data_IF_140495052217
#
_entry.id   IF_140495052217
#
_cell.length_a   1.000
_cell.length_b   1.000
_cell.length_c   1.000
_cell.angle_alpha   90.00
_cell.angle_beta   90.00
_cell.angle_gamma   90.00
#
_symmetry.space_group_name_H-M   'P 1'
#
loop_
_entity.id
_entity.type
_entity.pdbx_description
1 polymer ?
#
# COMPACT_ATOMS: atom_id res chain seq x y z
N UNK A 1 15.11 -6.74 8.82
CA UNK A 1 15.21 -5.52 8.04
C UNK A 1 14.71 -4.43 8.77
N UNK A 2 14.77 -3.43 8.06
CA UNK A 2 14.66 -1.87 8.89
C UNK A 2 12.88 -1.55 8.98
N UNK A 3 12.41 -2.00 8.39
CA UNK A 3 10.79 -1.88 7.93
C UNK A 3 10.32 -2.50 9.17
N UNK A 4 11.13 -3.34 9.73
CA UNK A 4 10.43 -4.14 11.35
C UNK A 4 10.43 -3.48 13.04
N UNK A 5 11.58 -2.75 12.37
CA UNK A 5 11.68 -1.46 13.37
C UNK A 5 11.13 -0.45 14.12
N UNK A 6 11.06 -0.35 15.73
CA UNK A 6 9.93 0.58 15.60
C UNK A 6 10.52 2.03 15.89
N UNK A 7 11.76 2.78 14.92
CA UNK A 7 11.38 3.93 14.28
C UNK A 7 12.02 4.15 13.01
N UNK A 8 11.00 3.08 12.42
CA UNK A 8 11.45 2.40 10.86
C UNK A 8 11.09 4.06 10.17
N UNK A 9 12.08 4.85 9.25
CA UNK A 9 11.64 5.90 8.64
C UNK A 9 10.97 7.10 9.45
N UNK A 10 11.79 6.95 10.48
CA UNK A 10 11.66 8.47 11.43
C UNK A 10 10.63 8.03 12.25
N UNK A 11 9.34 7.15 11.85
CA UNK A 11 8.50 7.21 12.82
C UNK A 11 8.46 6.70 13.99
N UNK A 12 7.67 7.09 15.07
CA UNK A 12 7.50 5.78 16.00
C UNK A 12 6.56 5.29 16.18
N UNK A 13 6.74 4.29 15.94
CA UNK A 13 5.77 2.65 15.63
C UNK A 13 5.86 1.50 16.84
N UNK A 14 4.66 1.87 17.50
CA UNK A 14 3.91 1.07 18.55
C UNK A 14 4.98 -0.49 18.29
N UNK A 15 4.35 -1.24 19.60
CA UNK A 15 4.87 -2.53 19.48
C UNK A 15 3.55 -3.14 18.73
N UNK A 16 4.12 -4.34 18.70
CA UNK A 16 3.03 -4.85 17.20
C UNK A 16 2.18 -6.12 18.09
N UNK A 17 0.90 -5.69 17.56
CA UNK A 17 -0.50 -5.95 18.34
C UNK A 17 -1.42 -7.30 17.32
N UNK A 18 -1.41 -7.94 18.01
CA UNK A 18 -1.71 -9.43 17.23
C UNK A 18 -3.44 -9.50 17.07
N UNK A 19 -3.68 -10.11 15.79
CA UNK A 19 -5.22 -9.84 15.44
C UNK A 19 -6.07 -10.78 16.74
N UNK A 20 -5.43 -11.69 16.94
CA UNK A 20 -5.94 -12.67 17.67
C UNK A 20 -6.39 -12.08 19.66
N UNK A 21 -5.69 -10.90 19.97
CA UNK A 21 -6.54 -10.65 20.98
C UNK A 21 -6.55 -9.07 20.86
N UNK A 22 -7.86 -8.77 21.17
CA UNK A 22 -8.45 -7.40 20.88
C UNK A 22 -8.26 -6.72 22.21
N UNK A 23 -7.96 -7.08 23.24
CA UNK A 23 -7.88 -6.01 24.46
C UNK A 23 -6.26 -5.43 24.62
N UNK A 24 -5.07 -5.78 23.59
CA UNK A 24 -3.88 -5.34 22.83
C UNK A 24 -4.32 -3.76 22.05
N UNK A 25 -5.59 -3.87 21.25
CA UNK A 25 -5.74 -2.89 20.28
C UNK A 25 -5.96 -1.25 21.42
N UNK A 26 -6.14 -1.55 22.79
CA UNK A 26 -6.52 -1.01 23.74
C UNK A 26 -5.39 -0.04 23.95
N UNK A 27 -3.76 -0.53 23.60
CA UNK A 27 -2.66 0.15 23.34
C UNK A 27 -2.64 0.98 22.60
N UNK A 28 -2.98 0.45 21.39
CA UNK A 28 -3.01 1.66 20.26
C UNK A 28 -3.03 3.00 20.41
N UNK A 29 -3.12 3.89 19.39
CA UNK A 29 -3.42 5.09 19.64
C UNK A 29 -4.18 5.50 18.85
N UNK A 30 -5.53 6.46 19.75
CA UNK A 30 -6.76 7.26 19.54
C UNK A 30 -6.91 8.41 18.39
N UNK A 31 -5.85 8.15 17.41
CA UNK A 31 -5.40 9.29 16.69
C UNK A 31 -4.92 8.85 15.40
N UNK A 32 -4.98 10.42 14.36
CA UNK A 32 -4.66 9.98 12.76
C UNK A 32 -3.40 9.72 12.89
N UNK A 33 -2.98 8.45 11.99
CA UNK A 33 -1.88 8.37 11.43
C UNK A 33 -1.25 7.10 10.73
N UNK A 34 -0.47 6.32 10.75
CA UNK A 34 0.36 5.21 9.66
C UNK A 34 -0.05 3.99 10.58
N UNK A 35 -0.58 3.14 9.81
CA UNK A 35 -0.59 1.86 10.19
C UNK A 35 -0.03 0.25 9.47
N UNK A 36 0.88 -0.43 9.69
CA UNK A 36 1.32 -1.68 9.25
C UNK A 36 1.15 -2.58 9.37
N UNK A 37 1.08 -4.07 8.91
CA UNK A 37 0.30 -5.59 9.35
C UNK A 37 1.79 -6.27 8.58
N UNK A 38 1.30 -7.30 9.47
CA UNK A 38 2.45 -8.57 9.39
C UNK A 38 1.91 -9.84 9.16
N UNK A 39 2.13 -10.94 9.21
CA UNK A 39 1.80 -12.26 9.52
C UNK A 39 2.73 -12.52 10.74
N UNK A 40 2.58 -13.21 11.82
CA UNK A 40 3.36 -13.77 12.86
C UNK A 40 4.30 -14.56 12.30
N UNK A 41 5.61 -14.35 12.84
CA UNK A 41 6.74 -15.13 12.62
C UNK A 41 7.02 -14.98 10.83
N UNK A 42 6.80 -14.33 9.83
CA UNK A 42 6.97 -13.59 8.81
C UNK A 42 7.61 -12.47 8.78
N UNK A 43 8.90 -12.13 8.01
CA UNK A 43 9.78 -11.38 7.88
C UNK A 43 9.10 -10.27 6.63
N UNK A 44 7.64 -10.22 7.05
CA UNK A 44 7.20 -9.40 5.06
C UNK A 44 6.02 -8.34 5.59
N UNK A 45 5.90 -7.39 5.31
CA UNK A 45 4.60 -6.89 5.29
C UNK A 45 3.41 -6.85 4.44
N UNK A 46 2.12 -7.50 5.06
CA UNK A 46 1.23 -7.92 3.70
C UNK A 46 0.39 -6.59 3.78
N UNK A 47 0.91 -5.52 4.52
CA UNK A 47 -0.20 -4.02 4.52
C UNK A 47 0.66 -3.25 4.98
N UNK A 48 0.86 -1.89 4.29
CA UNK A 48 0.50 -0.44 4.67
C UNK A 48 -0.67 0.47 4.33
N UNK A 49 -0.94 1.20 5.57
CA UNK A 49 -2.22 2.36 5.19
C UNK A 49 -2.14 3.20 6.20
N UNK A 50 -3.15 4.37 6.07
CA UNK A 50 -3.08 5.20 6.87
C UNK A 50 -4.62 5.45 7.39
N UNK A 51 -4.96 6.30 8.31
CA UNK A 51 -5.99 7.06 8.33
C UNK A 51 -5.82 8.28 8.80
N UNK A 52 -7.44 9.47 8.46
CA UNK A 52 -6.94 10.37 8.98
C UNK A 52 -7.45 10.35 10.25
N UNK A 53 -8.66 9.62 10.86
CA UNK A 53 -9.23 9.37 11.67
C UNK A 53 -8.60 9.07 12.57
N UNK A 54 -9.04 7.77 13.56
CA UNK A 54 -8.25 7.06 14.62
C UNK A 54 -7.57 5.65 14.44
N UNK A 55 -6.75 5.47 14.61
CA UNK A 55 -5.78 4.64 14.33
C UNK A 55 -6.05 3.13 14.89
N UNK A 56 -6.60 3.29 16.50
CA UNK A 56 -7.18 2.23 16.81
C UNK A 56 -8.44 1.58 16.62
N UNK A 57 -9.54 2.24 16.37
CA UNK A 57 -10.78 2.54 15.37
C UNK A 57 -10.61 1.76 13.76
N UNK A 58 -9.97 1.94 13.28
CA UNK A 58 -9.51 1.90 11.65
C UNK A 58 -8.87 0.23 12.24
N UNK A 59 -8.22 0.10 13.22
CA UNK A 59 -7.39 -1.11 12.67
C UNK A 59 -8.27 -2.32 13.55
N UNK A 60 -9.30 -1.45 14.64
CA UNK A 60 -10.16 -2.25 15.35
C UNK A 60 -11.11 -2.98 14.48
N UNK A 61 -11.51 -2.14 13.39
CA UNK A 61 -12.74 -2.39 12.39
C UNK A 61 -11.79 -3.65 11.06
N UNK A 62 -10.87 -3.03 10.61
CA UNK A 62 -9.78 -3.90 10.03
C UNK A 62 -10.05 -5.21 10.64
N UNK A 63 -9.69 -5.23 11.58
CA UNK A 63 -9.48 -6.47 12.22
C UNK A 63 -10.26 -7.30 12.44
N UNK A 64 -11.63 -6.90 12.93
CA UNK A 64 -12.92 -7.00 12.97
C UNK A 64 -13.56 -8.23 11.42
N UNK A 65 -13.17 -7.02 10.34
CA UNK A 65 -13.19 -7.68 9.09
C UNK A 65 -12.56 -8.61 8.62
N UNK A 66 -11.40 -8.65 8.94
CA UNK A 66 -10.17 -9.91 8.05
C UNK A 66 -10.84 -10.98 9.21
N UNK A 67 -11.17 -11.49 10.09
CA UNK A 67 -11.52 -12.12 11.29
C UNK A 67 -13.30 -13.36 11.05
N UNK A 68 -13.57 -12.65 10.06
CA UNK A 68 -15.02 -12.74 9.47
C UNK A 68 -14.96 -14.69 9.24
N UNK A 69 -16.08 -15.06 9.55
CA UNK A 69 -16.30 -16.58 9.34
C UNK A 69 -15.97 -16.10 7.59
N UNK A 70 -16.57 -15.66 6.57
CA UNK A 70 -16.91 -15.67 5.60
C UNK A 70 -16.13 -14.50 4.87
N UNK A 71 -15.59 -14.20 3.35
CA UNK A 71 -14.84 -12.40 3.33
C UNK A 71 -15.76 -11.33 3.30
N UNK A 72 -15.24 -10.67 4.12
CA UNK A 72 -15.71 -9.31 4.28
C UNK A 72 -15.78 -9.02 2.95
N UNK A 73 -16.79 -7.40 2.46
CA UNK A 73 -16.53 -6.76 1.24
C UNK A 73 -15.59 -5.72 1.47
N UNK A 74 -14.93 -5.23 0.38
CA UNK A 74 -13.81 -4.11 0.11
C UNK A 74 -13.80 -3.49 0.50
N UNK A 75 -14.98 -2.54 0.78
CA UNK A 75 -15.52 -1.40 1.62
C UNK A 75 -16.29 -1.93 3.25
N UNK A 76 -15.67 -1.27 4.40
CA UNK A 76 -14.51 0.65 4.05
C UNK A 76 -13.43 -0.14 4.03
N UNK A 77 -13.10 -1.28 4.04
CA UNK A 77 -11.18 -1.30 3.48
C UNK A 77 -11.23 -2.53 2.98
N UNK A 78 -10.55 -1.86 2.29
CA UNK A 78 -9.68 -2.15 0.63
C UNK A 78 -9.34 -3.85 0.98
N UNK A 79 -8.55 -3.09 1.97
CA UNK A 79 -7.12 -4.29 2.31
C UNK A 79 -7.94 -5.80 3.00
N UNK A 80 -8.99 -5.67 3.99
CA UNK A 80 -10.11 -6.67 4.41
C UNK A 80 -10.16 -8.62 3.85
N UNK A 81 -10.64 -8.22 2.74
CA UNK A 81 -11.04 -9.65 1.59
C UNK A 81 -9.42 -9.82 2.03
N UNK A 82 -8.63 -9.02 1.37
CA UNK A 82 -6.99 -9.70 0.98
C UNK A 82 -6.39 -10.37 2.03
N UNK A 83 -6.29 -9.48 3.27
CA UNK A 83 -6.11 -10.29 4.44
C UNK A 83 -6.67 -11.69 5.00
N UNK A 84 -8.03 -11.59 5.27
CA UNK A 84 -8.90 -12.49 5.09
C UNK A 84 -8.75 -13.68 3.96
N UNK A 85 -8.05 -13.59 2.97
CA UNK A 85 -7.81 -14.58 2.03
C UNK A 85 -6.73 -15.67 2.56
N UNK A 86 -5.44 -14.53 2.79
CA UNK A 86 -4.00 -15.09 2.65
C UNK A 86 -4.17 -15.76 4.50
N UNK A 87 -5.26 -15.46 5.80
CA UNK A 87 -5.79 -16.00 6.46
C UNK A 87 -6.01 -17.49 6.27
N UNK A 88 -6.70 -17.26 5.53
CA UNK A 88 -8.02 -18.69 5.52
C UNK A 88 -7.14 -19.69 4.13
N UNK A 89 -6.41 -18.78 3.13
CA UNK A 89 -5.62 -20.27 2.68
C UNK A 89 -4.57 -20.63 3.35
N UNK A 90 -3.50 -19.78 4.05
CA UNK A 90 -2.53 -20.46 4.59
C UNK A 90 -2.25 -20.59 5.97
N UNK A 91 -3.17 -20.68 6.69
CA UNK A 91 -3.56 -20.34 8.28
C UNK A 91 -2.56 -19.39 8.70
N UNK A 92 -2.77 -18.12 8.07
CA UNK A 92 -1.69 -16.94 8.59
C UNK A 92 -2.70 -16.21 9.46
N UNK A 93 -1.76 -16.09 10.88
CA UNK A 93 -2.14 -14.93 12.41
C UNK A 93 -1.56 -13.71 12.07
N UNK A 94 -2.32 -12.93 11.86
CA UNK A 94 -1.80 -11.41 11.51
C UNK A 94 -1.58 -10.30 12.96
N UNK A 95 -0.65 -9.45 12.55
CA UNK A 95 -0.61 -8.83 14.10
C UNK A 95 -0.06 -6.70 13.57
N UNK A 96 -0.28 -6.17 14.16
CA UNK A 96 -0.17 -4.70 13.67
C UNK A 96 0.52 -3.71 14.65
N UNK A 97 0.80 -2.77 13.98
CA UNK A 97 1.88 -1.80 14.39
C UNK A 97 1.56 -0.47 13.62
N UNK A 98 1.28 0.77 14.83
CA UNK A 98 0.85 1.91 14.67
C UNK A 98 1.65 3.01 15.09
N UNK A 99 2.17 4.15 13.96
CA UNK A 99 3.05 5.39 13.79
C UNK A 99 1.79 6.34 14.33
N UNK A 100 1.22 7.14 15.31
CA UNK A 100 0.39 8.16 15.39
C UNK A 100 0.97 9.55 14.64
N UNK A 101 0.35 10.33 14.23
CA UNK A 101 1.01 11.45 13.34
C UNK A 101 0.05 12.55 12.84
N UNK A 102 0.18 14.14 13.11
CA UNK A 102 -0.13 14.65 12.68
C UNK A 102 0.58 15.69 11.98
N UNK A 103 0.09 15.98 10.89
CA UNK A 103 0.99 16.69 9.78
C UNK A 103 0.55 18.29 9.15
N UNK A 104 0.03 18.44 9.68
CA UNK A 104 -1.18 19.77 9.52
C UNK A 104 -2.27 19.89 10.39
N UNK A 105 -2.38 21.40 10.68
CA UNK A 105 -3.71 21.95 11.62
C UNK A 105 -4.86 21.42 10.28
N UNK A 106 -4.78 22.14 9.39
CA UNK A 106 -5.65 22.39 8.24
C UNK A 106 -5.83 20.51 7.63
N UNK A 107 -6.99 19.92 7.66
CA UNK A 107 -7.98 18.84 7.63
C UNK A 107 -7.61 17.54 6.14
N UNK A 108 -7.25 18.76 5.01
CA UNK A 108 -7.04 18.61 3.67
C UNK A 108 -5.87 18.49 3.45
N UNK A 109 -4.37 19.72 4.25
CA UNK A 109 -3.39 19.09 3.89
C UNK A 109 -2.53 18.37 4.63
N UNK A 110 -3.31 17.90 5.65
CA UNK A 110 -2.81 16.93 6.65
C UNK A 110 -3.56 15.35 6.14
N UNK A 111 -4.55 15.32 5.47
CA UNK A 111 -4.63 14.30 3.94
C UNK A 111 -3.69 14.08 3.36
N UNK A 112 -3.69 14.83 2.47
CA UNK A 112 -2.57 14.92 1.40
C UNK A 112 -1.11 14.16 1.51
N UNK A 113 -0.76 15.38 2.82
CA UNK A 113 0.49 14.88 3.68
C UNK A 113 0.91 13.23 3.95
N UNK A 114 0.09 12.71 4.65
CA UNK A 114 -0.57 11.52 5.21
C UNK A 114 -0.41 10.62 4.05
N UNK A 115 -1.24 10.92 2.70
CA UNK A 115 -1.29 9.78 1.72
C UNK A 115 0.10 9.65 1.20
N UNK A 116 1.05 11.02 0.86
CA UNK A 116 2.18 10.67 0.40
C UNK A 116 3.39 10.36 1.52
N UNK A 117 3.08 10.45 2.53
CA UNK A 117 4.07 9.47 3.55
C UNK A 117 3.83 8.06 3.42
N UNK A 118 2.17 7.73 3.35
CA UNK A 118 1.80 6.09 2.98
C UNK A 118 3.05 5.88 1.39
N UNK A 119 2.78 6.13 0.30
CA UNK A 119 3.59 6.25 -0.73
C UNK A 119 5.15 6.23 -0.06
N UNK A 120 5.79 7.30 0.18
CA UNK A 120 6.97 6.87 0.76
C UNK A 120 7.36 5.95 1.64
N UNK A 121 6.40 4.88 2.66
CA UNK A 121 6.70 3.69 3.30
C UNK A 121 6.44 2.86 2.11
N UNK A 122 5.78 2.93 1.60
CA UNK A 122 5.48 1.53 0.47
C UNK A 122 6.39 1.69 -0.35
N UNK A 123 7.27 2.66 -1.27
CA UNK A 123 8.46 2.85 -1.54
C UNK A 123 9.54 2.49 -0.64
N UNK A 124 10.09 2.70 0.21
CA UNK A 124 11.12 2.28 1.27
C UNK A 124 10.87 1.10 1.69
N UNK A 125 9.39 0.29 2.18
CA UNK A 125 9.19 -0.79 1.93
C UNK A 125 10.22 -1.89 0.30
N UNK A 126 9.45 -1.38 -0.46
CA UNK A 126 10.18 -1.67 -1.36
C UNK A 126 11.44 -1.80 -2.43
N UNK A 127 12.36 -1.14 -1.70
CA UNK A 127 13.71 -1.13 -1.67
C UNK A 127 14.41 -1.51 -1.00
N UNK A 128 13.68 -2.06 0.70
CA UNK A 128 14.31 -3.04 1.37
C UNK A 128 14.07 -4.66 1.09
N UNK A 129 12.96 -4.64 1.24
CA UNK A 129 12.18 -5.64 0.71
C UNK A 129 12.31 -6.05 -0.63
N UNK A 130 12.14 -5.69 -1.72
CA UNK A 130 12.57 -5.70 -3.31
C UNK A 130 10.95 -6.21 -3.81
N UNK A 131 10.12 -6.47 -2.86
CA UNK A 131 8.78 -6.16 -4.01
C UNK A 131 7.61 -5.27 -3.00
N UNK A 132 6.77 -5.54 -3.29
CA UNK A 132 5.53 -5.10 -2.79
C UNK A 132 5.12 -5.72 -1.93
N UNK A 133 4.04 -4.68 -0.88
CA UNK A 133 3.19 -5.73 0.63
C UNK A 133 2.12 -6.83 -0.63
N UNK A 134 1.41 -7.51 0.31
CA UNK A 134 0.79 -8.29 -0.33
C UNK A 134 -0.66 -8.08 -0.54
N UNK A 135 -0.78 -6.62 -0.28
CA UNK A 135 -1.98 -6.18 0.36
C UNK A 135 -2.90 -4.93 -0.30
N UNK A 136 -1.33 -4.66 -0.92
CA UNK A 136 -1.45 -3.00 -1.13
C UNK A 136 -1.35 -2.87 -3.07
N UNK A 137 -2.19 -1.57 -3.68
CA UNK A 137 -1.85 -1.83 -5.08
C UNK A 137 -3.08 -2.71 -5.91
N UNK A 138 -4.00 -3.19 -5.18
CA UNK A 138 -4.37 -4.19 -5.72
C UNK A 138 -4.00 -6.10 -5.73
N UNK A 139 -3.06 -6.31 -5.16
CA UNK A 139 -2.20 -7.46 -4.98
C UNK A 139 -3.46 -8.33 -4.09
N UNK A 140 -3.43 -9.64 -4.50
CA UNK A 140 -4.27 -10.31 -4.03
C UNK A 140 -3.80 -11.78 -3.88
N UNK A 141 -4.58 -12.86 -3.12
CA UNK A 141 -3.98 -14.30 -3.34
C UNK A 141 -4.59 -14.87 -4.42
N UNK A 142 -3.13 -15.62 -4.69
CA UNK A 142 -3.61 -16.12 -6.40
C UNK A 142 -4.64 -17.16 -6.51
N UNK A 143 -5.03 -17.75 -5.42
CA UNK A 143 -5.67 -18.71 -5.20
C UNK A 143 -7.79 -18.81 -4.82
N UNK A 144 -7.42 -16.95 -4.97
CA UNK A 144 -8.98 -16.43 -4.81
C UNK A 144 -9.38 -15.32 -5.49
N UNK A 145 -10.75 -15.25 -5.57
CA UNK A 145 -11.24 -13.97 -5.89
C UNK A 145 -11.68 -12.51 -5.13
N UNK A 146 -11.59 -11.66 -5.49
CA UNK A 146 -11.91 -10.78 -4.43
C UNK A 146 -13.29 -10.25 -3.98
N UNK A 147 -13.81 -10.10 -3.23
CA UNK A 147 -14.67 -9.46 -2.79
C UNK A 147 -15.04 -7.97 -3.57
N UNK A 148 -16.02 -7.73 -3.81
CA UNK A 148 -16.45 -6.05 -4.62
C UNK A 148 -16.93 -5.46 -3.39
N UNK A 149 -17.48 -4.38 -3.54
CA UNK A 149 -18.29 -3.27 -2.62
C UNK A 149 -19.36 -4.37 -2.24
N UNK A 150 -19.82 -3.76 -1.05
CA UNK A 150 -21.15 -4.22 -0.76
C UNK A 150 -22.41 -3.73 -1.56
N UNK A 151 -22.27 -2.63 -1.75
CA UNK A 151 -23.43 -2.27 -3.03
C UNK A 151 -23.21 -3.50 -4.01
N UNK A 152 -22.41 -3.64 -5.04
CA UNK A 152 -22.31 -4.93 -5.32
C UNK A 152 -22.33 -6.01 -5.40
N UNK A 153 -22.47 -6.29 -3.76
CA UNK A 153 -23.06 -7.88 -3.30
C UNK A 153 -22.23 -9.13 -3.71
N UNK A 154 -20.94 -8.47 -4.73
CA UNK A 154 -20.16 -9.90 -4.91
C UNK A 154 -19.03 -10.24 -4.49
N UNK A 155 -19.40 -11.63 -3.25
CA UNK A 155 -18.33 -12.19 -2.73
C UNK A 155 -17.40 -12.38 -3.45
N UNK A 156 -16.24 -12.67 -2.63
CA UNK A 156 -15.29 -13.44 -3.36
C UNK A 156 -15.37 -14.83 -2.80
N UNK A 157 -14.10 -15.52 -3.85
CA UNK A 157 -14.14 -17.47 -2.69
C UNK A 157 -12.98 -18.08 -3.22
N UNK A 158 -12.26 -18.91 -2.81
CA UNK A 158 -11.42 -19.49 -3.46
C UNK A 158 -11.76 -20.16 -4.86
N UNK A 159 -10.84 -20.14 -5.80
CA UNK A 159 -10.91 -20.87 -7.20
C UNK A 159 -10.68 -22.25 -6.85
N UNK A 160 -11.55 -22.99 -7.55
CA UNK A 160 -11.43 -24.50 -8.17
C UNK A 160 -9.78 -24.80 -8.36
N UNK A 161 -9.25 -25.85 -7.86
CA UNK A 161 -7.88 -26.25 -8.35
C UNK A 161 -7.73 -26.36 -9.27
N UNK A 162 -8.39 -26.60 -10.09
CA UNK A 162 -8.13 -26.73 -11.61
C UNK A 162 -7.95 -25.63 -12.66
N UNK A 163 -8.87 -24.36 -11.67
CA UNK A 163 -8.54 -22.56 -12.56
C UNK A 163 -7.10 -22.17 -12.48
N UNK A 164 -6.79 -21.20 -13.65
CA UNK A 164 -5.65 -20.73 -13.55
C UNK A 164 -5.51 -19.30 -12.37
N UNK A 165 -4.25 -19.26 -11.86
CA UNK A 165 -4.35 -18.36 -10.49
C UNK A 165 -4.64 -16.95 -11.12
N UNK A 166 -5.69 -16.52 -9.65
CA UNK A 166 -5.46 -14.71 -10.08
C UNK A 166 -4.49 -13.87 -10.30
N UNK A 167 -4.40 -13.77 -11.10
CA UNK A 167 -3.49 -12.84 -12.10
C UNK A 167 -2.70 -11.40 -10.94
N UNK A 168 -3.58 -11.11 -9.95
CA UNK A 168 -3.22 -10.06 -8.60
C UNK A 168 -2.63 -10.79 -7.57
N UNK A 169 -2.44 -11.92 -7.65
CA UNK A 169 -1.47 -12.62 -6.72
C UNK A 169 -0.26 -12.93 -7.20
N UNK A 170 0.40 -12.59 -9.15
CA UNK A 170 1.40 -12.74 -9.69
C UNK A 170 2.48 -11.98 -9.28
N UNK A 171 3.82 -12.36 -9.56
CA UNK A 171 5.00 -11.92 -9.39
C UNK A 171 5.13 -10.33 -9.42
N UNK A 172 5.45 -9.54 -8.56
CA UNK A 172 5.70 -8.51 -8.48
C UNK A 172 7.02 -8.10 -9.07
N UNK A 173 6.87 -6.78 -10.13
CA UNK A 173 8.17 -6.48 -10.50
C UNK A 173 9.31 -5.63 -9.28
N UNK A 174 10.63 -6.07 -9.40
CA UNK A 174 11.60 -5.22 -8.92
C UNK A 174 11.43 -3.68 -8.10
N UNK A 175 11.56 -3.36 -6.98
CA UNK A 175 11.60 -1.60 -7.11
C UNK A 175 12.75 -0.92 -8.34
N UNK A 176 12.38 -0.09 -8.64
CA UNK A 176 13.57 1.13 -9.27
C UNK A 176 14.51 1.19 -8.64
N UNK A 177 15.72 1.39 -9.27
CA UNK A 177 16.93 1.57 -8.89
C UNK A 177 17.30 3.56 -8.47
N UNK A 178 17.33 3.11 -7.04
CA UNK A 178 17.89 5.09 -7.07
C UNK A 178 19.33 5.49 -7.64
N UNK A 179 19.01 5.58 -9.45
CA UNK A 179 20.27 6.15 -9.89
C UNK A 179 19.62 7.46 -10.34
N UNK A 180 20.78 8.47 -10.77
CA UNK A 180 20.63 9.59 -11.53
C UNK A 180 19.50 10.68 -10.92
N UNK A 181 19.36 11.98 -10.95
CA UNK A 181 18.16 12.58 -10.86
C UNK A 181 17.44 12.85 -11.59
N UNK A 182 15.95 13.13 -11.25
CA UNK A 182 14.94 13.39 -12.06
C UNK A 182 15.18 13.84 -13.62
N UNK A 183 15.54 14.91 -13.67
CA UNK A 183 16.34 15.59 -14.67
C UNK A 183 17.02 14.89 -16.21
N UNK A 184 17.81 13.48 -15.29
CA UNK A 184 18.31 12.38 -16.21
C UNK A 184 17.91 11.59 -16.86
N UNK A 185 18.57 11.64 -18.27
CA UNK A 185 17.62 11.06 -19.03
C UNK A 185 17.92 8.81 -18.53
N UNK A 186 18.61 8.26 -17.45
CA UNK A 186 18.52 7.28 -16.84
C UNK A 186 18.25 7.26 -15.30
N UNK A 187 17.23 8.63 -15.01
CA UNK A 187 16.53 8.44 -13.84
C UNK A 187 15.55 7.08 -13.03
N UNK A 188 16.04 6.81 -12.29
CA UNK A 188 15.57 5.38 -11.13
C UNK A 188 15.73 3.80 -12.39
N UNK A 189 16.87 4.25 -13.15
CA UNK A 189 17.13 3.45 -14.29
C UNK A 189 16.04 3.02 -15.18
N UNK A 190 15.61 3.58 -15.41
CA UNK A 190 14.64 3.84 -16.79
C UNK A 190 15.07 4.71 -17.48
N UNK A 191 14.77 4.17 -19.16
CA UNK A 191 15.09 4.97 -20.94
C UNK A 191 14.08 5.64 -20.81
N UNK A 192 14.59 7.11 -20.02
CA UNK A 192 13.33 8.24 -20.25
C UNK A 192 13.66 8.91 -21.66
N UNK A 193 12.87 9.52 -22.39
CA UNK A 193 12.78 9.84 -23.40
C UNK A 193 12.97 11.07 -23.68
N UNK A 194 13.72 12.21 -24.48
CA UNK A 194 13.89 13.71 -24.11
C UNK A 194 13.01 14.40 -23.70
N UNK A 195 13.12 15.49 -23.22
CA UNK A 195 11.90 15.96 -22.54
C UNK A 195 11.40 17.00 -23.98
N UNK A 196 10.06 16.85 -24.29
CA UNK A 196 9.61 18.04 -25.15
C UNK A 196 8.46 18.81 -24.40
N UNK A 197 8.22 19.83 -25.10
CA UNK A 197 7.21 20.79 -24.91
C UNK A 197 5.85 19.97 -24.97
N UNK A 198 4.91 20.22 -24.17
CA UNK A 198 3.54 19.59 -23.74
C UNK A 198 2.48 20.46 -24.96
N UNK A 199 2.90 20.08 -26.61
CA UNK A 199 1.90 20.01 -27.03
C UNK A 199 0.96 19.41 -28.14
N UNK A 200 0.30 19.83 -28.67
CA UNK A 200 -1.15 18.54 -29.29
C UNK A 200 -0.34 17.84 -30.02
N UNK A 201 0.66 17.88 -30.84
CA UNK A 201 1.64 17.27 -32.11
C UNK A 201 2.47 15.98 -30.90
N UNK A 202 3.20 16.66 -29.94
CA UNK A 202 3.97 15.99 -29.07
C UNK A 202 3.45 14.73 -28.14
N UNK A 203 1.94 15.04 -27.55
CA UNK A 203 1.15 14.18 -26.95
C UNK A 203 0.48 13.12 -28.65
N UNK A 204 0.85 13.20 -29.64
CA UNK A 204 0.27 12.47 -30.66
C UNK A 204 1.25 11.34 -31.18
N UNK A 205 2.76 12.15 -31.31
CA UNK A 205 3.99 11.19 -31.27
C UNK A 205 4.00 10.33 -29.76
N UNK A 206 3.88 10.46 -28.77
CA UNK A 206 3.91 9.73 -27.45
C UNK A 206 3.75 8.44 -27.77
N UNK A 207 4.77 7.47 -27.24
CA UNK A 207 4.15 5.79 -27.42
C UNK A 207 3.01 6.02 -26.79
N UNK A 208 2.07 4.66 -27.34
CA UNK A 208 0.55 4.33 -27.24
C UNK A 208 0.74 3.20 -26.16
N UNK A 209 2.37 2.93 -25.73
CA UNK A 209 2.43 1.72 -24.69
C UNK A 209 2.07 2.39 -22.84
N UNK A 210 1.71 1.49 -22.54
CA UNK A 210 1.90 1.32 -20.54
C UNK A 210 2.94 1.96 -20.20
N UNK A 211 3.33 3.09 -19.70
CA UNK A 211 4.41 4.03 -18.88
C UNK A 211 3.88 4.83 -18.00
N UNK A 212 5.35 5.18 -17.90
CA UNK A 212 5.16 6.86 -16.72
C UNK A 212 5.77 7.92 -17.47
N UNK A 213 5.06 8.77 -16.99
CA UNK A 213 6.05 10.63 -17.33
C UNK A 213 6.39 11.33 -16.51
N UNK A 214 7.22 12.24 -17.18
CA UNK A 214 7.41 13.29 -16.07
C UNK A 214 7.22 14.94 -16.59
N UNK A 215 6.57 15.34 -15.89
CA UNK A 215 5.87 17.06 -16.23
C UNK A 215 7.44 17.72 -15.69
N UNK A 216 8.11 19.00 -16.06
CA UNK A 216 8.76 19.66 -15.93
C UNK A 216 8.27 21.16 -16.72
N UNK A 217 8.81 21.96 -15.36
CA UNK A 217 8.77 23.30 -15.76
C UNK A 217 9.55 23.72 -16.80
N UNK A 218 9.29 24.14 -17.72
CA UNK A 218 10.18 24.43 -19.10
C UNK A 218 11.11 25.52 -18.93
N UNK A 219 11.17 26.50 -17.49
CA UNK A 219 11.84 27.87 -17.83
C UNK A 219 12.90 27.03 -16.55
N UNK A 220 12.62 26.36 -15.68
CA UNK A 220 13.85 26.02 -14.62
C UNK A 220 14.04 24.62 -14.85
N UNK A 221 13.70 23.29 -15.68
CA UNK A 221 13.84 22.44 -15.57
C UNK A 221 13.76 21.60 -14.59
N UNK A 222 12.88 22.27 -13.64
CA UNK A 222 12.92 21.05 -11.98
C UNK A 222 11.60 20.63 -12.60
N UNK A 223 11.24 19.54 -11.75
CA UNK A 223 10.44 18.81 -11.79
C UNK A 223 8.93 19.91 -10.82
N UNK A 224 7.86 19.87 -11.36
CA UNK A 224 6.64 21.17 -11.08
C UNK A 224 6.27 20.36 -9.33
N UNK A 225 6.63 21.03 -8.60
CA UNK A 225 5.72 20.66 -7.37
C UNK A 225 4.35 21.04 -8.03
N UNK A 226 3.52 20.42 -7.89
CA UNK A 226 2.25 20.67 -7.99
C UNK A 226 1.64 20.26 -6.07
#
# INVERSE_FOLDING_TARGET
MKFLTSNWCGLSWSSWQPFSDPLTFRQLPAMPGLYRIRAVGIEELFYIGETGRNLRERLGDLRRNTMRAEMPFNDPHTAAPSLWAWRHAENLHFECSAAPITLADDTEEARKRREGLEFCLLWQYRLEYGSSTRCNHGRFHPRYTKSTESKKNTRGSRLPDDDSDNPAGGKCFPPLSLVATPSEANWMGLQWSVPSHFTQTALREAPTLQGVYKIFDSDTSSLSSM
#
